data_IF_065995863597
#
_entry.id   IF_065995863597
#
_cell.length_a   1.000
_cell.length_b   1.000
_cell.length_c   1.000
_cell.angle_alpha   90.00
_cell.angle_beta   90.00
_cell.angle_gamma   90.00
#
_symmetry.space_group_name_H-M   'P 1'
#
loop_
_entity.id
_entity.type
_entity.pdbx_description
1 polymer ?
#
# COMPACT_ATOMS: atom_id res chain seq x y z
N UNK A 1 8.06 9.89 -30.84
CA UNK A 1 8.98 8.62 -30.69
C UNK A 1 10.16 7.76 -32.25
N UNK A 2 9.84 8.96 -33.07
CA UNK A 2 10.31 8.05 -34.09
C UNK A 2 11.95 8.59 -34.15
N UNK A 3 12.65 9.40 -33.20
CA UNK A 3 13.83 9.03 -32.84
C UNK A 3 14.91 8.42 -32.42
N UNK A 4 13.79 7.59 -31.40
CA UNK A 4 14.95 7.18 -30.06
C UNK A 4 15.58 5.48 -30.76
N UNK A 5 14.63 5.15 -31.90
CA UNK A 5 14.85 3.78 -32.55
C UNK A 5 16.13 4.06 -33.90
N UNK A 6 16.88 4.94 -33.63
CA UNK A 6 17.78 5.00 -35.19
C UNK A 6 18.83 5.37 -34.41
N UNK A 7 18.77 5.99 -32.48
CA UNK A 7 20.20 6.87 -32.11
C UNK A 7 20.63 5.27 -31.23
N UNK A 8 19.61 4.31 -30.84
CA UNK A 8 19.99 3.03 -30.40
C UNK A 8 21.36 2.42 -30.87
N UNK A 9 21.06 2.11 -32.03
CA UNK A 9 22.37 1.62 -32.99
C UNK A 9 23.29 2.32 -32.55
N UNK A 10 23.50 3.87 -32.55
CA UNK A 10 24.79 4.69 -32.92
C UNK A 10 25.46 4.83 -30.78
N UNK A 11 24.08 4.86 -29.98
CA UNK A 11 25.12 4.68 -29.16
C UNK A 11 25.62 3.48 -28.61
N UNK A 12 25.45 2.28 -28.95
CA UNK A 12 25.67 0.84 -28.64
C UNK A 12 26.89 1.02 -29.43
N UNK A 13 27.32 1.47 -30.67
CA UNK A 13 28.26 1.24 -31.48
C UNK A 13 29.61 2.15 -31.02
N UNK A 14 29.16 3.37 -30.29
CA UNK A 14 30.04 4.07 -30.03
C UNK A 14 30.54 3.87 -28.20
N UNK A 15 29.55 3.45 -27.44
CA UNK A 15 30.07 3.12 -26.01
C UNK A 15 30.09 1.51 -25.94
N UNK A 16 30.26 0.70 -26.86
CA UNK A 16 29.93 -0.76 -26.53
C UNK A 16 29.08 -1.13 -25.93
N UNK A 17 28.95 -2.62 -26.26
CA UNK A 17 26.75 -2.92 -25.72
C UNK A 17 27.02 -2.84 -24.28
N UNK A 18 27.48 -3.08 -23.11
CA UNK A 18 27.73 -2.82 -22.11
C UNK A 18 27.01 -1.41 -21.57
N UNK A 19 27.84 0.11 -21.39
CA UNK A 19 28.06 0.96 -21.31
C UNK A 19 26.70 1.35 -22.51
N UNK A 20 26.66 1.00 -23.76
CA UNK A 20 25.57 1.55 -24.46
C UNK A 20 24.06 1.52 -23.85
N UNK A 21 24.43 0.22 -23.52
CA UNK A 21 23.26 -0.68 -23.36
C UNK A 21 22.36 0.22 -21.75
N UNK A 22 23.52 0.24 -21.13
CA UNK A 22 23.35 1.00 -19.66
C UNK A 22 22.58 2.54 -20.28
N UNK A 23 23.31 3.07 -20.46
CA UNK A 23 22.61 4.63 -20.86
C UNK A 23 21.42 4.95 -22.14
N UNK A 24 20.94 3.58 -22.70
CA UNK A 24 19.78 3.50 -23.17
C UNK A 24 18.69 3.28 -22.36
N UNK A 25 18.76 2.43 -21.33
CA UNK A 25 17.79 2.04 -20.07
C UNK A 25 17.51 3.02 -19.09
N UNK A 26 18.83 3.66 -19.14
CA UNK A 26 18.59 5.10 -18.18
C UNK A 26 17.40 6.11 -19.02
N UNK A 27 17.71 6.36 -20.39
CA UNK A 27 17.13 7.15 -21.10
C UNK A 27 15.38 6.98 -21.42
N UNK A 28 15.25 5.69 -21.41
CA UNK A 28 14.00 5.04 -21.22
C UNK A 28 13.05 5.48 -20.26
N UNK A 29 14.31 5.13 -18.86
CA UNK A 29 13.72 5.42 -17.40
C UNK A 29 13.35 6.70 -17.46
N UNK A 30 13.96 7.54 -17.95
CA UNK A 30 14.01 9.37 -17.90
C UNK A 30 12.69 9.48 -18.58
N UNK A 31 12.79 9.07 -19.74
CA UNK A 31 11.86 9.41 -21.08
C UNK A 31 10.09 8.77 -20.48
N UNK A 32 10.38 7.95 -19.74
CA UNK A 32 9.01 7.44 -18.99
C UNK A 32 8.62 7.95 -17.96
N UNK A 33 9.42 8.31 -16.98
CA UNK A 33 9.30 9.16 -15.60
C UNK A 33 8.60 10.81 -16.44
N UNK A 34 9.34 11.58 -17.59
CA UNK A 34 8.92 12.27 -17.65
C UNK A 34 7.11 12.63 -18.21
N UNK A 35 7.27 11.31 -19.33
CA UNK A 35 6.02 11.43 -19.88
C UNK A 35 4.60 11.31 -18.68
N UNK A 36 5.17 10.58 -17.53
CA UNK A 36 4.04 10.44 -16.48
C UNK A 36 4.27 11.54 -15.58
N UNK A 37 5.31 12.18 -15.22
CA UNK A 37 4.73 13.15 -15.02
C UNK A 37 4.19 14.28 -15.41
N UNK A 38 4.60 14.66 -16.74
CA UNK A 38 3.69 15.42 -17.73
C UNK A 38 2.62 15.39 -18.10
N UNK A 39 2.13 13.93 -17.52
CA UNK A 39 0.55 13.54 -17.86
C UNK A 39 -0.04 13.80 -16.62
N UNK A 40 0.37 15.06 -15.89
CA UNK A 40 -0.48 15.72 -14.59
C UNK A 40 -1.21 14.29 -13.42
N UNK A 41 -0.69 12.84 -13.59
CA UNK A 41 -1.16 11.89 -12.62
C UNK A 41 -0.87 12.28 -11.00
N UNK A 42 0.35 12.81 -11.33
CA UNK A 42 0.78 13.23 -9.62
C UNK A 42 0.22 14.33 -9.44
N UNK A 43 -0.48 15.14 -9.88
CA UNK A 43 -0.89 16.44 -9.83
C UNK A 43 -2.43 15.56 -9.00
N UNK A 44 -3.00 15.00 -9.72
CA UNK A 44 -4.24 14.44 -9.93
C UNK A 44 -4.02 13.47 -8.22
N UNK A 45 -3.45 12.63 -8.47
CA UNK A 45 -2.89 12.03 -7.13
C UNK A 45 -2.85 12.98 -5.56
N UNK A 46 -1.92 14.00 -6.12
CA UNK A 46 -2.20 15.05 -4.63
C UNK A 46 -3.45 15.67 -4.63
N UNK A 47 -4.44 16.19 -5.27
CA UNK A 47 -5.69 16.53 -5.44
C UNK A 47 -6.42 15.67 -5.08
N UNK A 48 -6.73 14.58 -5.25
CA UNK A 48 -7.67 13.77 -4.44
C UNK A 48 -7.43 13.25 -2.95
N UNK A 49 -5.50 13.61 -2.01
CA UNK A 49 -5.26 13.49 -0.95
C UNK A 49 -5.65 15.01 -0.50
N UNK A 50 -5.53 15.99 -0.96
CA UNK A 50 -6.04 17.41 -0.58
C UNK A 50 -7.93 17.65 -0.45
N UNK A 51 -8.33 16.90 -1.48
CA UNK A 51 -9.62 17.24 -1.33
C UNK A 51 -10.37 16.29 0.05
N UNK A 52 -10.12 14.94 0.30
CA UNK A 52 -10.21 14.50 1.28
C UNK A 52 -10.29 15.26 2.85
N UNK A 53 -9.16 16.26 2.66
CA UNK A 53 -8.69 16.84 4.01
C UNK A 53 -9.77 17.95 3.71
N UNK A 54 -9.95 18.80 2.87
CA UNK A 54 -10.87 19.64 2.65
C UNK A 54 -12.25 19.43 3.16
N UNK A 55 -12.48 18.29 2.70
CA UNK A 55 -14.39 17.79 2.98
C UNK A 55 -14.00 17.68 4.56
N UNK A 56 -13.30 17.06 5.23
CA UNK A 56 -13.11 17.07 6.81
C UNK A 56 -13.65 18.13 7.53
N UNK A 57 -12.09 18.88 6.62
CA UNK A 57 -12.30 20.50 7.53
C UNK A 57 -13.57 21.19 7.29
N UNK A 58 -14.30 21.66 6.36
CA UNK A 58 -15.71 21.88 6.06
C UNK A 58 -16.70 21.27 6.76
N UNK A 59 -16.77 20.18 6.89
CA UNK A 59 -17.39 19.58 7.73
C UNK A 59 -17.23 19.85 9.40
N UNK A 60 -16.50 20.33 10.01
CA UNK A 60 -15.76 20.53 11.27
C UNK A 60 -16.25 21.72 11.09
N UNK A 61 -16.16 22.71 10.17
CA UNK A 61 -16.47 24.44 10.28
C UNK A 61 -17.95 24.35 10.25
N UNK A 62 -18.94 23.57 9.67
CA UNK A 62 -20.27 23.57 9.50
C UNK A 62 -20.59 23.03 11.03
N UNK A 63 -20.28 21.99 11.38
CA UNK A 63 -20.36 21.67 12.47
C UNK A 63 -20.31 22.65 13.98
N UNK A 64 -19.45 23.45 14.04
CA UNK A 64 -18.55 24.46 14.97
C UNK A 64 -19.82 25.92 14.30
N UNK A 65 -20.35 26.37 13.58
CA UNK A 65 -21.22 27.23 13.46
C UNK A 65 -22.90 26.88 13.91
N UNK A 66 -23.06 25.45 13.43
CA UNK A 66 -24.48 25.06 14.19
C UNK A 66 -24.40 24.93 15.62
N UNK A 67 -23.05 24.65 16.36
CA UNK A 67 -23.41 24.06 17.41
C UNK A 67 -23.48 25.72 18.53
N UNK A 68 -22.95 26.63 17.83
CA UNK A 68 -22.13 27.96 18.26
C UNK A 68 -23.59 28.94 17.67
N UNK A 69 -24.18 29.10 16.57
CA UNK A 69 -25.14 29.93 16.20
C UNK A 69 -26.41 29.59 16.17
N UNK A 70 -26.63 27.90 16.35
CA UNK A 70 -28.08 27.56 16.40
C UNK A 70 -28.40 27.59 17.14
N UNK A 71 -30.14 27.91 17.96
CA UNK A 71 -31.21 27.61 19.02
C UNK A 71 -31.52 26.58 19.16
N UNK A 72 -30.38 25.31 18.99
CA UNK A 72 -30.75 23.26 19.33
C UNK A 72 -30.62 23.45 20.77
N UNK A 73 -31.74 22.23 20.64
CA UNK A 73 -31.74 21.44 22.47
C UNK A 73 -30.37 21.23 22.17
N UNK A 74 -30.07 21.41 23.94
CA UNK A 74 -28.90 20.70 24.73
C UNK A 74 -28.41 19.48 24.15
N UNK A 75 -29.11 18.58 24.43
CA UNK A 75 -29.47 16.88 23.83
C UNK A 75 -28.40 17.45 22.17
N UNK A 76 -29.06 18.16 21.55
CA UNK A 76 -28.53 18.01 20.19
C UNK A 76 -26.95 18.25 19.82
N UNK A 77 -27.12 19.64 20.77
CA UNK A 77 -25.85 19.92 20.59
C UNK A 77 -24.72 18.91 21.52
N UNK A 78 -24.73 18.29 22.44
CA UNK A 78 -23.91 17.07 22.91
C UNK A 78 -23.63 16.00 21.61
N UNK A 79 -24.76 15.67 21.02
CA UNK A 79 -24.42 14.71 19.70
C UNK A 79 -23.69 15.77 18.70
N UNK A 80 -24.09 16.59 18.48
CA UNK A 80 -22.85 17.27 17.02
C UNK A 80 -21.32 17.28 18.48
N UNK A 81 -21.15 17.64 19.75
CA UNK A 81 -20.16 17.97 20.20
C UNK A 81 -18.82 16.47 19.89
N UNK A 82 -19.59 15.54 19.99
CA UNK A 82 -19.49 14.29 19.79
C UNK A 82 -18.62 13.92 18.66
N UNK A 83 -20.05 14.60 17.20
CA UNK A 83 -19.54 13.89 16.20
C UNK A 83 -18.16 15.10 15.62
N UNK A 84 -17.86 16.40 16.40
CA UNK A 84 -16.94 17.35 15.82
C UNK A 84 -15.30 16.22 16.63
N UNK A 85 -15.57 15.76 17.93
CA UNK A 85 -14.38 15.11 18.26
C UNK A 85 -14.16 13.86 17.60
N UNK A 86 -14.95 13.09 16.51
CA UNK A 86 -14.68 11.95 15.93
C UNK A 86 -14.09 12.26 14.91
N UNK A 87 -14.58 13.88 13.84
CA UNK A 87 -14.18 14.18 13.18
C UNK A 87 -12.44 14.98 12.92
N UNK A 88 -12.12 15.65 14.24
CA UNK A 88 -10.86 16.20 14.64
C UNK A 88 -9.98 15.02 15.23
N UNK A 89 -10.17 13.22 15.75
CA UNK A 89 -9.41 12.19 15.30
C UNK A 89 -9.07 11.79 14.44
N UNK A 90 -10.18 12.05 13.55
CA UNK A 90 -9.90 11.58 11.96
C UNK A 90 -9.05 11.60 11.30
N UNK A 91 -9.16 13.21 11.60
CA UNK A 91 -8.27 14.45 10.85
C UNK A 91 -6.55 13.80 11.30
N UNK A 92 -6.53 14.17 12.45
CA UNK A 92 -5.65 13.82 13.53
C UNK A 92 -4.79 12.46 12.66
N UNK A 93 -5.59 11.75 13.02
CA UNK A 93 -4.98 10.05 12.76
C UNK A 93 -4.80 9.81 11.32
N UNK A 94 -5.54 10.65 10.38
CA UNK A 94 -5.56 10.77 8.63
C UNK A 94 -6.06 9.14 8.46
N UNK A 95 -7.40 8.57 9.08
CA UNK A 95 -7.80 7.44 9.05
C UNK A 95 -9.44 7.59 8.45
N UNK A 96 -9.87 6.85 8.27
CA UNK A 96 -11.24 6.61 7.42
C UNK A 96 -12.44 5.81 8.67
N UNK A 97 -11.93 5.78 9.68
CA UNK A 97 -12.64 5.08 10.70
C UNK A 97 -13.56 6.10 11.22
N UNK A 98 -15.10 5.48 11.33
CA UNK A 98 -15.90 6.63 12.23
C UNK A 98 -16.12 6.37 14.08
N UNK A 99 -15.80 5.14 14.19
CA UNK A 99 -16.08 5.02 15.75
C UNK A 99 -15.30 5.66 16.61
N UNK A 100 -15.76 6.28 17.42
CA UNK A 100 -14.93 7.48 18.16
C UNK A 100 -14.18 6.36 19.11
N UNK A 101 -14.71 5.03 20.02
CA UNK A 101 -14.01 4.45 20.79
C UNK A 101 -12.39 4.04 20.19
N UNK A 102 -12.73 3.79 18.42
CA UNK A 102 -11.65 3.37 18.15
C UNK A 102 -10.35 4.12 17.77
N UNK A 103 -11.12 5.01 17.61
CA UNK A 103 -10.16 6.41 17.40
C UNK A 103 -9.85 7.14 18.94
N UNK A 104 -9.95 6.83 19.86
CA UNK A 104 -9.41 6.97 21.24
C UNK A 104 -8.68 6.31 21.67
N UNK A 105 -8.77 4.95 21.41
CA UNK A 105 -7.85 3.77 21.52
C UNK A 105 -6.26 4.16 20.57
N UNK A 106 -6.89 4.06 19.12
CA UNK A 106 -5.80 4.72 18.33
C UNK A 106 -4.78 5.79 18.84
N UNK A 107 -5.28 6.94 19.37
CA UNK A 107 -4.64 8.56 19.82
C UNK A 107 -3.96 7.77 20.81
N UNK A 108 -4.00 6.74 22.07
CA UNK A 108 -3.54 6.41 23.10
C UNK A 108 -2.34 5.85 22.73
N UNK A 109 -1.88 5.39 21.70
CA UNK A 109 -0.62 4.31 21.13
C UNK A 109 0.57 5.45 21.46
N UNK A 110 1.66 5.48 21.61
CA UNK A 110 2.76 5.79 21.70
C UNK A 110 3.33 6.72 20.57
N UNK A 111 3.05 5.81 19.31
CA UNK A 111 3.28 5.76 18.16
C UNK A 111 1.74 5.95 17.09
N UNK A 112 1.05 6.98 17.14
CA UNK A 112 -0.23 6.76 16.28
C UNK A 112 -0.30 6.64 15.22
N UNK A 113 0.75 7.32 13.98
CA UNK A 113 0.75 6.83 12.76
C UNK A 113 1.27 4.98 12.85
N UNK A 114 1.86 4.53 13.38
CA UNK A 114 2.19 2.88 13.67
C UNK A 114 0.67 2.52 13.20
N UNK A 115 0.27 2.50 14.63
CA UNK A 115 -0.66 2.13 14.89
C UNK A 115 -2.29 1.97 13.69
N UNK A 116 -2.37 3.27 13.80
CA UNK A 116 -3.34 3.67 12.35
C UNK A 116 -3.15 2.65 11.36
N UNK A 117 -1.48 2.78 10.84
CA UNK A 117 -1.30 1.43 9.59
C UNK A 117 -1.05 0.63 9.86
N UNK A 118 -0.98 -0.28 11.21
CA UNK A 118 -1.36 -1.93 11.37
C UNK A 118 -3.06 -1.55 11.24
N UNK A 119 -4.09 -0.82 12.11
CA UNK A 119 -5.08 -0.88 12.14
C UNK A 119 -5.88 -0.99 11.34
N UNK A 120 -5.77 -0.20 10.07
CA UNK A 120 -6.01 -0.27 8.43
C UNK A 120 -5.71 -1.60 7.22
N UNK A 121 -4.36 -2.39 8.25
CA UNK A 121 -4.20 -3.61 7.23
C UNK A 121 -5.01 -4.74 8.23
N UNK A 122 -5.01 -4.85 9.56
CA UNK A 122 -5.94 -5.43 10.00
C UNK A 122 -7.20 -5.77 10.46
N UNK A 123 -8.07 -4.37 10.33
CA UNK A 123 -9.47 -4.13 11.20
C UNK A 123 -9.81 -5.36 11.02
N UNK A 124 -9.85 -6.36 9.86
CA UNK A 124 -10.88 -7.41 9.27
C UNK A 124 -10.92 -8.88 10.52
N UNK A 125 -9.65 -8.39 11.07
CA UNK A 125 -9.46 -9.79 12.05
C UNK A 125 -9.68 -9.34 13.61
N UNK A 126 -9.79 -7.91 13.70
CA UNK A 126 -9.61 -7.71 14.93
C UNK A 126 -11.85 -6.85 15.63
N UNK A 127 -11.47 -7.03 16.32
CA UNK A 127 -12.87 -6.88 17.39
C UNK A 127 -12.98 -5.64 18.01
N UNK A 128 -13.79 -4.81 18.90
CA UNK A 128 -13.67 -3.78 19.67
C UNK A 128 -15.03 -4.24 20.39
N UNK A 129 -13.95 -4.41 21.84
CA UNK A 129 -15.03 -5.19 22.79
C UNK A 129 -15.39 -3.61 24.01
N UNK A 130 -16.76 -3.87 24.06
CA UNK A 130 -17.21 -2.58 25.02
C UNK A 130 -16.71 -2.43 26.29
N UNK A 131 -17.27 -3.40 26.98
CA UNK A 131 -17.27 -3.89 28.04
C UNK A 131 -15.43 -3.21 28.68
N UNK A 132 -14.50 -3.19 27.85
CA UNK A 132 -13.00 -3.17 28.60
C UNK A 132 -12.19 -2.31 27.86
N UNK A 133 -13.43 -1.52 26.44
CA UNK A 133 -12.33 -0.23 25.90
C UNK A 133 -11.22 -0.74 24.89
N UNK A 134 -11.16 -1.80 24.79
CA UNK A 134 -9.85 -2.82 24.23
C UNK A 134 -10.42 -3.17 22.52
N UNK A 135 -9.43 -3.06 21.78
CA UNK A 135 -9.72 -4.01 21.01
C UNK A 135 -9.01 -4.92 21.20
N UNK A 136 -9.61 -6.46 20.50
CA UNK A 136 -9.13 -7.98 20.81
C UNK A 136 -9.04 -8.38 19.31
N UNK A 137 -8.55 -9.80 18.98
CA UNK A 137 -8.90 -10.44 18.49
C UNK A 137 -10.21 -11.15 18.39
N UNK A 138 -11.29 -11.11 17.06
CA UNK A 138 -12.01 -11.89 16.79
C UNK A 138 -12.04 -13.41 16.95
N UNK A 139 -13.23 -14.08 17.11
CA UNK A 139 -13.23 -15.26 17.70
C UNK A 139 -12.40 -15.86 16.71
N UNK A 140 -11.47 -17.07 17.12
CA UNK A 140 -10.79 -17.84 16.00
C UNK A 140 -9.69 -17.52 15.26
N UNK A 141 -9.48 -15.92 15.36
CA UNK A 141 -8.32 -15.43 15.08
C UNK A 141 -6.79 -14.89 15.75
N UNK A 142 -7.11 -15.23 17.43
CA UNK A 142 -6.20 -15.11 17.95
C UNK A 142 -4.99 -15.75 17.94
N UNK A 143 -3.98 -15.38 18.16
CA UNK A 143 -2.28 -16.04 17.39
C UNK A 143 -1.68 -15.70 18.73
N UNK A 144 -0.57 -16.24 18.75
CA UNK A 144 0.67 -16.34 20.15
C UNK A 144 1.44 -15.57 19.59
N UNK A 145 2.11 -15.01 19.82
CA UNK A 145 3.81 -14.28 20.09
C UNK A 145 4.67 -15.05 18.89
N UNK A 146 4.76 -16.61 18.53
CA UNK A 146 5.78 -17.49 18.02
C UNK A 146 5.07 -17.43 16.95
N UNK A 147 3.98 -17.34 16.37
CA UNK A 147 2.86 -17.95 15.43
C UNK A 147 3.19 -15.81 14.61
N UNK A 148 3.23 -14.83 15.46
CA UNK A 148 2.97 -13.78 14.93
C UNK A 148 4.60 -13.36 14.11
N UNK A 149 6.04 -13.74 14.67
CA UNK A 149 6.92 -13.87 14.52
C UNK A 149 7.48 -14.74 13.07
N UNK A 150 6.74 -16.04 13.07
CA UNK A 150 6.76 -16.78 11.97
C UNK A 150 6.08 -16.51 11.22
N UNK A 151 4.93 -15.74 10.93
CA UNK A 151 4.21 -14.76 9.92
C UNK A 151 4.81 -13.82 9.16
N UNK A 152 5.94 -13.11 10.33
CA UNK A 152 6.50 -12.34 9.60
C UNK A 152 7.90 -12.75 8.83
N UNK A 153 8.38 -14.19 9.26
CA UNK A 153 8.94 -14.46 8.43
C UNK A 153 9.03 -15.57 7.10
N UNK A 154 7.70 -15.45 7.17
CA UNK A 154 6.71 -16.32 5.98
C UNK A 154 6.98 -15.02 4.97
N UNK A 155 6.90 -13.78 4.83
CA UNK A 155 7.18 -12.70 4.54
C UNK A 155 8.16 -12.57 3.62
N UNK A 156 9.67 -13.03 3.86
CA UNK A 156 11.08 -13.25 3.62
C UNK A 156 10.35 -14.15 2.94
N UNK A 157 10.57 -15.07 3.35
CA UNK A 157 10.67 -16.98 2.66
C UNK A 157 9.57 -16.30 1.00
N UNK A 158 8.59 -15.31 0.98
CA UNK A 158 7.46 -15.28 0.11
C UNK A 158 8.01 -14.17 -0.93
N UNK A 159 9.16 -13.90 -0.78
CA UNK A 159 9.86 -12.63 -1.21
C UNK A 159 10.83 -13.48 -1.87
N UNK A 160 11.41 -14.54 -1.44
CA UNK A 160 11.89 -15.37 -2.31
C UNK A 160 11.75 -16.58 -3.10
N UNK A 161 10.51 -16.56 -2.71
CA UNK A 161 9.69 -17.45 -3.43
C UNK A 161 8.94 -16.78 -4.65
N UNK A 162 8.78 -15.41 -4.67
CA UNK A 162 8.46 -15.10 -5.65
C UNK A 162 9.96 -14.47 -7.31
N UNK A 163 10.70 -13.97 -6.46
CA UNK A 163 11.88 -13.39 -7.12
C UNK A 163 12.79 -14.74 -7.96
N UNK A 164 12.93 -15.72 -7.48
CA UNK A 164 13.37 -16.55 -7.75
C UNK A 164 13.30 -16.79 -8.79
N UNK A 165 11.84 -17.21 -9.40
CA UNK A 165 11.29 -17.56 -10.74
C UNK A 165 11.62 -16.39 -12.20
N UNK A 166 11.71 -15.00 -11.74
CA UNK A 166 12.02 -14.08 -12.82
C UNK A 166 13.70 -13.55 -12.50
N UNK A 167 14.05 -14.06 -11.50
CA UNK A 167 15.87 -14.05 -11.94
C UNK A 167 16.41 -15.42 -12.90
N UNK A 168 15.33 -16.58 -12.15
CA UNK A 168 15.86 -17.96 -13.39
C UNK A 168 15.13 -17.32 -14.71
N UNK A 169 14.27 -16.70 -14.96
CA UNK A 169 13.93 -16.33 -16.18
C UNK A 169 14.71 -15.31 -16.79
N UNK A 170 15.20 -14.76 -16.05
CA UNK A 170 16.10 -13.56 -16.75
C UNK A 170 17.44 -14.09 -17.13
N UNK A 171 18.06 -14.82 -16.14
CA UNK A 171 19.51 -15.96 -16.64
C UNK A 171 19.00 -16.69 -17.84
N UNK A 172 18.12 -17.01 -17.97
CA UNK A 172 17.84 -18.33 -19.29
C UNK A 172 17.98 -17.09 -20.17
N UNK A 173 16.96 -16.14 -20.39
CA UNK A 173 16.75 -15.26 -21.61
C UNK A 173 18.00 -14.75 -22.02
N UNK A 174 18.70 -14.53 -20.99
CA UNK A 174 20.01 -13.96 -21.12
C UNK A 174 21.16 -14.86 -21.84
N UNK A 175 21.13 -16.02 -21.22
CA UNK A 175 22.00 -17.18 -21.81
C UNK A 175 21.31 -17.45 -23.53
N UNK A 176 20.48 -17.48 -23.76
CA UNK A 176 19.55 -17.52 -25.09
C UNK A 176 19.89 -16.57 -25.68
N UNK A 177 20.21 -15.31 -25.87
CA UNK A 177 20.31 -13.94 -26.45
C UNK A 177 22.06 -14.32 -26.92
N UNK A 178 22.76 -14.90 -25.93
CA UNK A 178 24.43 -14.87 -26.13
C UNK A 178 24.49 -16.26 -26.94
N UNK A 179 23.95 -17.28 -26.64
CA UNK A 179 23.93 -18.46 -27.48
C UNK A 179 23.19 -19.26 -28.60
N UNK A 180 22.19 -18.81 -28.73
CA UNK A 180 21.21 -19.30 -30.03
C UNK A 180 20.45 -18.17 -30.90
N UNK A 181 20.19 -18.81 -32.07
CA UNK A 181 19.63 -17.90 -33.11
C UNK A 181 18.48 -17.16 -33.05
N UNK A 182 17.74 -15.90 -33.71
CA UNK A 182 16.70 -15.74 -33.25
C UNK A 182 15.57 -16.47 -32.94
N UNK A 183 14.43 -16.21 -31.97
CA UNK A 183 13.42 -17.02 -31.93
C UNK A 183 12.21 -16.76 -32.85
N UNK A 184 12.07 -17.96 -33.18
CA UNK A 184 10.68 -17.68 -34.25
C UNK A 184 9.41 -17.40 -33.67
N UNK A 185 8.89 -17.12 -34.91
CA UNK A 185 7.76 -16.30 -33.77
C UNK A 185 6.41 -17.59 -33.84
N UNK A 186 6.48 -18.61 -33.59
CA UNK A 186 5.74 -19.70 -32.43
C UNK A 186 6.31 -19.44 -31.17
N UNK A 187 7.29 -18.88 -30.47
CA UNK A 187 7.37 -18.49 -28.85
C UNK A 187 6.55 -17.49 -27.92
N UNK A 188 6.10 -16.38 -29.22
CA UNK A 188 5.00 -15.56 -28.70
C UNK A 188 3.61 -16.03 -27.62
N UNK A 189 3.45 -17.44 -28.26
CA UNK A 189 1.63 -17.50 -27.45
C UNK A 189 2.53 -18.22 -26.29
N UNK A 190 3.35 -19.09 -26.31
CA UNK A 190 4.07 -19.78 -25.14
C UNK A 190 4.66 -18.71 -24.46
N UNK A 191 5.39 -18.07 -24.72
CA UNK A 191 5.61 -16.64 -23.65
C UNK A 191 4.24 -16.21 -23.06
N UNK A 192 3.23 -15.48 -23.43
CA UNK A 192 2.04 -15.05 -22.90
C UNK A 192 0.92 -16.15 -21.36
N UNK A 193 1.25 -17.62 -22.65
CA UNK A 193 0.75 -18.59 -21.37
C UNK A 193 1.32 -18.46 -19.95
N UNK A 194 3.15 -18.38 -20.35
CA UNK A 194 3.63 -18.81 -19.49
C UNK A 194 3.62 -17.20 -18.46
N UNK A 195 3.54 -16.24 -18.80
CA UNK A 195 3.25 -14.71 -18.16
C UNK A 195 1.79 -14.73 -17.37
N UNK A 196 0.75 -15.25 -18.34
CA UNK A 196 -0.44 -15.28 -17.86
C UNK A 196 0.04 -16.61 -16.16
N UNK A 197 0.13 -17.37 -16.47
CA UNK A 197 0.34 -18.60 -14.94
C UNK A 197 1.61 -17.74 -13.93
N UNK A 198 2.23 -16.88 -14.27
CA UNK A 198 3.31 -16.17 -13.57
C UNK A 198 2.52 -14.80 -13.14
N UNK A 199 1.35 -14.51 -13.29
CA UNK A 199 0.69 -13.30 -13.04
C UNK A 199 -0.41 -14.44 -11.88
N UNK A 200 -1.19 -15.26 -12.09
CA UNK A 200 -2.01 -15.69 -11.33
C UNK A 200 -1.08 -16.13 -10.23
N UNK A 201 0.30 -16.90 -10.40
CA UNK A 201 1.20 -17.18 -9.23
C UNK A 201 1.62 -16.23 -8.19
N UNK A 202 1.52 -15.05 -8.58
CA UNK A 202 1.90 -13.55 -8.12
C UNK A 202 0.53 -13.34 -6.73
N UNK A 203 -0.08 -13.18 -8.03
CA UNK A 203 -1.45 -12.62 -6.63
C UNK A 203 -2.18 -13.61 -6.09
N UNK A 204 -2.04 -15.20 -6.73
CA UNK A 204 -2.32 -16.11 -5.16
C UNK A 204 -1.50 -16.35 -4.07
N UNK A 205 0.29 -16.05 -4.23
CA UNK A 205 1.25 -15.78 -2.83
C UNK A 205 0.65 -14.88 -2.01
N UNK A 206 0.55 -13.69 -3.28
CA UNK A 206 0.54 -12.19 -2.26
C UNK A 206 -1.16 -12.30 -1.60
N UNK A 207 -1.73 -12.78 -2.13
CA UNK A 207 -3.02 -13.05 -1.42
C UNK A 207 -2.87 -14.09 -0.14
N UNK A 208 -2.68 -15.12 -0.10
CA UNK A 208 -1.89 -15.56 0.92
C UNK A 208 -1.77 -15.23 2.08
N UNK A 209 -0.05 -14.19 1.61
CA UNK A 209 0.81 -13.69 2.70
C UNK A 209 -0.05 -12.21 3.46
N UNK A 210 -0.86 -12.13 2.66
CA UNK A 210 -1.53 -10.81 2.77
C UNK A 210 -2.69 -11.30 4.14
N UNK A 211 -3.09 -12.66 3.88
CA UNK A 211 -4.25 -13.38 5.37
C UNK A 211 -3.04 -13.81 6.54
N UNK A 212 -1.89 -13.86 5.98
CA UNK A 212 -0.54 -13.97 7.54
C UNK A 212 -0.19 -13.04 7.84
N UNK A 213 0.40 -11.68 7.08
CA UNK A 213 0.48 -10.40 7.58
C UNK A 213 -0.57 -9.50 8.34
N UNK A 214 -1.73 -9.73 8.03
CA UNK A 214 -3.02 -9.03 8.56
C UNK A 214 -3.30 -9.78 10.08
N UNK A 215 -2.91 -11.00 10.37
CA UNK A 215 -2.71 -11.54 11.72
C UNK A 215 -1.49 -11.00 12.86
N UNK A 216 -0.64 -11.06 12.04
CA UNK A 216 0.29 -10.44 12.78
C UNK A 216 0.45 -9.50 13.28
N UNK A 217 0.43 -8.32 12.31
CA UNK A 217 -0.29 -7.17 12.43
C UNK A 217 -1.14 -6.66 13.44
N UNK A 218 -2.18 -7.67 13.56
CA UNK A 218 -2.73 -7.25 14.42
C UNK A 218 -2.53 -7.42 16.02
N UNK A 219 -1.53 -8.81 16.18
CA UNK A 219 -1.03 -8.60 17.28
C UNK A 219 -0.19 -7.60 17.82
N UNK A 220 0.87 -7.22 16.54
CA UNK A 220 1.94 -5.85 16.75
C UNK A 220 1.05 -4.64 17.25
N UNK A 221 -0.73 -4.68 16.78
CA UNK A 221 -0.80 -3.25 17.18
C UNK A 221 -1.22 -3.51 18.66
N UNK A 222 -1.96 -4.97 19.12
CA UNK A 222 -2.23 -5.26 20.12
C UNK A 222 -1.01 -4.99 21.84
N UNK A 223 -0.17 -4.92 21.15
CA UNK A 223 0.99 -4.81 21.99
C UNK A 223 1.57 -3.43 22.25
N UNK A 224 1.20 -2.84 20.85
CA UNK A 224 1.63 -1.31 21.27
C UNK A 224 2.26 -0.76 22.54
N UNK A 225 2.97 0.22 23.14
CA UNK A 225 2.59 0.96 23.95
C UNK A 225 1.73 2.02 24.34
N UNK A 226 1.25 1.73 25.00
CA UNK A 226 0.22 3.46 25.40
C UNK A 226 0.87 4.37 26.35
N UNK A 227 0.23 5.41 25.69
CA UNK A 227 0.33 6.79 26.62
C UNK A 227 -0.28 6.33 27.86
N UNK A 228 -0.12 6.33 29.15
CA UNK A 228 -0.79 6.11 30.22
C UNK A 228 -1.42 7.12 30.56
#
# INVERSE_FOLDING_TARGET
>A
MKNIESLIPFIKTYLGETVGGFLIIVLILSAVYKSIFDSGLFQHLILLVKFKRWKIDKEIKELIELIDHAHLKENVKNKYKAKLRSLYLQRQLLTKEKKVEILDILSSYVDEVKAVRLYNTCKKVLRYKSHSNKLDFKLGHQITELQAKKHKNMALIAYWVLATPAAVWVMYEHYHLIYKPPISAGSNISFLIIFGIYVIWIFSLAYILRRFLRRSNAWELLNMPRIQ
#
